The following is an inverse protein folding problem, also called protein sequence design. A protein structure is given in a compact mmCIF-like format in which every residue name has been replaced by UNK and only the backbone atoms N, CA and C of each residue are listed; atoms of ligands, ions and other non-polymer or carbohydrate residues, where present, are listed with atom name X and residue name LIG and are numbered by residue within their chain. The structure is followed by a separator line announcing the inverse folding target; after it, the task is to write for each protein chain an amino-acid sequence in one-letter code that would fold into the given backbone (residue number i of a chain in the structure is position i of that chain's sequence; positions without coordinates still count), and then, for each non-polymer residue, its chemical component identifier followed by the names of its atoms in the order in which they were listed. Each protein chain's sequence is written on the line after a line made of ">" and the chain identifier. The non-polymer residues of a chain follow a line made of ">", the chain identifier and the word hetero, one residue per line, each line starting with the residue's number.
data_IF_589569128648
#
_entry.id   IF_589569128648
#
_cell.length_a   1.000
_cell.length_b   1.000
_cell.length_c   1.000
_cell.angle_alpha   90.00
_cell.angle_beta   90.00
_cell.angle_gamma   90.00
#
_symmetry.space_group_name_H-M   'P 1'
#
loop_
_entity.id
_entity.type
_entity.pdbx_description
1 polymer ?
#
# COMPACT_ATOMS: atom_id res chain seq x y z
N UNK A 1 12.70 16.43 -11.09
CA UNK A 1 12.44 15.72 -9.96
C UNK A 1 12.74 14.01 -9.72
N UNK A 2 13.02 13.59 -9.03
CA UNK A 2 12.61 11.91 -9.30
C UNK A 2 11.56 11.54 -8.56
N UNK A 3 10.90 10.80 -8.76
CA UNK A 3 9.34 10.16 -8.24
C UNK A 3 9.52 9.94 -6.68
N UNK A 4 10.70 9.49 -6.72
CA UNK A 4 11.01 9.20 -5.08
C UNK A 4 11.29 10.34 -4.23
N UNK A 5 11.26 11.64 -4.93
CA UNK A 5 12.17 13.03 -3.97
C UNK A 5 10.65 12.81 -2.90
N UNK A 6 9.60 12.92 -3.40
CA UNK A 6 8.97 13.43 -2.95
C UNK A 6 8.59 11.83 -1.56
N UNK A 7 8.66 11.25 -1.11
CA UNK A 7 9.18 10.12 -0.38
C UNK A 7 10.27 10.15 0.85
N UNK A 8 11.25 11.50 0.51
CA UNK A 8 12.68 11.36 1.50
C UNK A 8 12.30 11.83 2.80
N UNK A 9 11.42 12.32 3.37
CA UNK A 9 10.47 12.87 4.44
C UNK A 9 10.87 11.76 5.06
N UNK A 10 10.86 12.02 6.80
CA UNK A 10 10.85 11.01 7.45
C UNK A 10 9.42 10.26 7.13
N UNK A 11 9.34 8.76 7.45
CA UNK A 11 7.85 8.22 6.97
C UNK A 11 7.68 7.87 5.78
N UNK A 12 8.06 9.03 4.90
CA UNK A 12 7.78 8.53 3.33
C UNK A 12 7.99 7.38 2.80
N UNK A 13 8.81 6.82 3.05
CA UNK A 13 9.17 5.09 2.81
C UNK A 13 7.94 4.33 3.16
N UNK A 14 7.75 4.71 4.33
CA UNK A 14 5.67 4.07 4.72
C UNK A 14 4.85 4.24 3.86
N UNK A 15 4.97 5.56 3.45
CA UNK A 15 3.91 5.77 2.62
C UNK A 15 3.80 5.31 1.50
N UNK A 16 5.25 5.46 0.87
CA UNK A 16 5.68 4.36 -0.27
C UNK A 16 4.86 3.58 -0.37
N UNK A 17 5.46 2.20 0.43
CA UNK A 17 5.24 1.30 0.69
C UNK A 17 3.99 1.00 0.94
N UNK A 18 3.15 1.79 1.79
CA UNK A 18 1.48 1.82 1.74
C UNK A 18 0.72 2.22 0.71
N UNK A 19 1.27 2.72 -0.60
CA UNK A 19 1.10 3.23 -1.77
C UNK A 19 0.91 2.10 -2.66
N UNK A 20 2.06 1.29 -2.73
CA UNK A 20 2.41 0.13 -3.49
C UNK A 20 1.61 -0.67 -3.05
N UNK A 21 1.49 -1.28 -1.65
CA UNK A 21 0.97 -2.48 -1.61
C UNK A 21 -0.77 -2.24 -2.04
N UNK A 22 -1.34 -1.10 -1.69
CA UNK A 22 -2.77 -0.76 -1.92
C UNK A 22 -3.03 -0.50 -3.30
N UNK A 23 -2.42 -0.57 -4.22
CA UNK A 23 -2.63 0.08 -5.56
C UNK A 23 -2.67 -1.36 -6.61
N UNK A 24 -3.49 -1.48 -7.69
CA UNK A 24 -3.10 -2.70 -8.43
C UNK A 24 -1.70 -2.91 -8.78
N UNK A 25 -2.46 -3.89 -9.48
CA UNK A 25 -0.60 -4.87 -10.12
C UNK A 25 -0.04 -3.79 -11.34
N UNK A 26 -0.67 -3.21 -12.26
CA UNK A 26 -0.49 -2.49 -13.24
C UNK A 26 0.42 -1.05 -13.24
N UNK A 27 -0.58 -0.51 -12.00
CA UNK A 27 -0.14 0.46 -11.43
C UNK A 27 1.20 0.37 -10.36
N UNK A 28 1.18 -0.76 -9.91
CA UNK A 28 2.23 -1.28 -8.94
C UNK A 28 3.65 -1.52 -9.41
N UNK A 29 3.73 -2.15 -10.89
CA UNK A 29 4.71 -2.40 -11.66
C UNK A 29 4.80 -1.15 -12.61
N UNK A 30 4.70 -0.44 -13.13
CA UNK A 30 4.30 1.05 -13.69
C UNK A 30 5.71 1.76 -12.48
N UNK A 31 5.01 1.99 -11.09
CA UNK A 31 6.10 2.74 -10.28
C UNK A 31 7.18 2.05 -9.77
N UNK A 32 7.01 0.81 -9.94
CA UNK A 32 8.12 0.17 -9.43
C UNK A 32 9.29 0.32 -11.10
N UNK A 33 8.63 0.12 -12.30
CA UNK A 33 9.59 0.36 -13.29
C UNK A 33 10.21 1.68 -13.42
N UNK A 34 9.81 2.55 -12.31
CA UNK A 34 10.41 4.45 -12.82
C UNK A 34 11.24 4.07 -11.39
N UNK A 35 10.84 3.39 -10.55
CA UNK A 35 11.80 3.66 -9.36
C UNK A 35 13.27 2.72 -9.32
N UNK A 36 13.24 1.49 -9.94
CA UNK A 36 14.08 0.93 -10.94
C UNK A 36 14.76 1.55 -11.54
N UNK A 37 14.48 2.37 -12.28
CA UNK A 37 15.21 3.30 -13.38
C UNK A 37 15.95 4.55 -12.80
N UNK A 38 15.21 5.11 -11.53
CA UNK A 38 16.02 6.39 -10.99
C UNK A 38 16.64 6.02 -9.96
N UNK A 39 16.18 5.08 -9.10
CA UNK A 39 16.51 4.65 -7.53
C UNK A 39 16.76 3.15 -7.27
N UNK A 40 17.75 2.40 -8.18
CA UNK A 40 17.43 1.08 -7.81
C UNK A 40 17.78 0.92 -6.41
N UNK A 41 18.40 1.98 -5.40
CA UNK A 41 18.25 1.31 -3.88
C UNK A 41 17.14 1.32 -3.43
N UNK A 42 16.39 2.05 -3.83
CA UNK A 42 15.10 2.00 -3.22
C UNK A 42 14.37 0.89 -3.81
N UNK A 43 14.09 0.63 -4.95
CA UNK A 43 13.51 -0.36 -5.88
C UNK A 43 13.77 -1.47 -4.89
N UNK A 44 14.83 -2.05 -4.03
CA UNK A 44 15.85 -3.00 -3.83
C UNK A 44 15.13 -3.12 -2.40
N UNK A 45 15.38 -1.89 -1.68
CA UNK A 45 14.48 -1.86 -0.57
C UNK A 45 13.03 -2.04 -0.21
N UNK A 46 12.25 -1.87 -1.34
CA UNK A 46 10.87 -1.73 -1.41
C UNK A 46 10.60 -3.61 -1.37
N UNK A 47 11.39 -4.07 -2.28
CA UNK A 47 11.08 -5.23 -2.44
C UNK A 47 11.14 -6.45 -1.25
N UNK A 48 11.89 -5.82 -0.47
CA UNK A 48 12.24 -6.28 1.00
C UNK A 48 11.03 -6.04 1.86
N UNK A 49 10.97 -4.84 2.05
CA UNK A 49 9.84 -4.45 3.03
C UNK A 49 8.49 -4.60 2.76
N UNK A 50 8.24 -4.91 1.05
CA UNK A 50 6.54 -5.11 0.46
C UNK A 50 5.87 -6.52 1.45
N UNK A 51 4.71 -6.39 1.75
CA UNK A 51 3.83 -7.19 2.62
C UNK A 51 2.97 -7.83 1.67
N UNK A 52 2.25 -9.23 1.32
CA UNK A 52 1.50 -9.46 0.83
C UNK A 52 0.70 -9.92 1.70
N UNK A 53 -1.07 -10.30 1.80
CA UNK A 53 -2.14 -10.77 2.35
C UNK A 53 -1.31 -12.22 2.59
N UNK A 54 -0.87 -12.95 1.42
CA UNK A 54 -0.20 -14.47 1.64
C UNK A 54 0.81 -14.44 3.33
N UNK A 55 1.57 -13.05 3.17
CA UNK A 55 2.40 -13.36 4.43
C UNK A 55 1.76 -12.84 5.42
N UNK A 56 0.58 -12.27 5.48
CA UNK A 56 -0.11 -11.95 7.01
C UNK A 56 -0.34 -13.44 7.58
N UNK A 57 -1.32 -13.73 6.58
CA UNK A 57 -2.11 -15.10 6.79
C UNK A 57 -0.43 -16.31 6.92
N UNK A 58 0.25 -16.34 6.56
CA UNK A 58 1.26 -17.27 7.10
C UNK A 58 1.93 -16.97 8.05
N UNK A 59 2.20 -15.76 8.79
CA UNK A 59 2.76 -15.28 10.25
C UNK A 59 2.34 -16.43 11.18
N UNK A 60 2.90 -16.30 12.52
CA UNK A 60 2.57 -17.26 13.04
C UNK A 60 1.34 -16.67 14.11
N UNK A 61 0.53 -17.64 14.88
CA UNK A 61 -0.62 -17.41 15.60
C UNK A 61 -0.93 -16.61 16.24
N UNK A 62 -0.27 -16.36 17.31
CA UNK A 62 -0.04 -15.05 18.08
C UNK A 62 -0.29 -13.63 17.73
N UNK A 63 0.97 -13.34 16.53
CA UNK A 63 0.76 -12.03 15.29
C UNK A 63 -0.26 -11.95 15.04
N UNK A 64 -1.00 -13.39 13.91
CA UNK A 64 -2.04 -13.08 13.58
C UNK A 64 -2.84 -12.97 13.90
N UNK A 65 -3.55 -13.40 15.45
CA UNK A 65 -4.34 -12.74 16.25
C UNK A 65 -4.40 -12.06 16.59
N UNK A 66 -3.36 -10.76 17.25
CA UNK A 66 -3.18 -9.38 17.05
C UNK A 66 -4.06 -8.45 16.10
N UNK A 67 -3.62 -8.68 15.09
CA UNK A 67 -4.16 -8.47 13.67
C UNK A 67 -5.72 -8.59 13.80
N UNK A 68 -5.94 -9.73 13.67
CA UNK A 68 -7.54 -9.99 13.58
C UNK A 68 -7.97 -9.24 14.49
N UNK A 69 -7.61 -9.11 15.77
CA UNK A 69 -8.18 -8.25 17.00
C UNK A 69 -8.79 -7.44 16.88
N UNK A 70 -7.25 -6.55 16.15
CA UNK A 70 -7.55 -5.08 15.75
C UNK A 70 -7.76 -4.72 15.02
N UNK A 71 -8.41 -5.20 13.64
CA UNK A 71 -8.79 -4.69 12.61
C UNK A 71 -10.22 -5.06 12.85
N UNK A 72 -11.03 -4.20 11.66
CA UNK A 72 -12.67 -4.25 11.89
C UNK A 72 -12.79 -5.82 11.25
N UNK A 73 -13.42 -7.13 11.93
CA UNK A 73 -14.21 -8.30 11.24
C UNK A 73 -14.21 -8.43 10.37
N UNK A 74 -15.49 -7.10 9.43
CA UNK A 74 -16.29 -6.92 8.39
C UNK A 74 -15.11 -7.06 7.14
N UNK A 75 -13.65 -6.58 7.20
CA UNK A 75 -12.67 -6.00 6.63
C UNK A 75 -11.87 -7.47 6.29
N UNK A 76 -12.06 -8.22 7.36
CA UNK A 76 -11.03 -9.17 7.81
C UNK A 76 -11.67 -10.41 6.89
N UNK A 77 -12.66 -10.54 6.93
CA UNK A 77 -14.15 -11.56 6.76
C UNK A 77 -13.95 -11.28 4.95
N UNK A 78 -13.95 -10.14 4.70
CA UNK A 78 -14.20 -9.96 3.09
C UNK A 78 -12.61 -10.50 2.65
N UNK A 79 -11.57 -10.25 2.91
CA UNK A 79 -10.13 -10.92 2.80
C UNK A 79 -10.26 -11.70 2.31
N UNK A 80 -10.32 -12.76 3.58
CA UNK A 80 -10.90 -13.78 3.39
C UNK A 80 -11.32 -14.80 2.42
N UNK A 81 -12.06 -14.21 2.09
CA UNK A 81 -12.73 -14.94 0.84
C UNK A 81 -12.17 -14.92 -0.41
N UNK A 82 -11.08 -14.24 -0.59
CA UNK A 82 -9.64 -14.07 -1.64
C UNK A 82 -9.24 -15.65 -1.51
N UNK A 83 -8.99 -16.66 -0.34
CA UNK A 83 -8.23 -17.52 -0.38
C UNK A 83 -9.22 -18.70 -0.21
N UNK A 84 -8.62 -20.20 -0.40
CA UNK A 84 -9.28 -21.07 -0.76
C UNK A 84 -9.87 -21.74 0.06
N UNK A 85 -10.81 -22.82 0.01
CA UNK A 85 -11.50 -23.09 1.47
C UNK A 85 -10.35 -24.00 2.39
N UNK A 86 -9.10 -24.60 1.79
CA UNK A 86 -8.25 -25.25 2.40
C UNK A 86 -7.56 -24.69 3.67
N UNK A 87 -6.92 -23.28 2.90
CA UNK A 87 -6.02 -22.01 3.17
C UNK A 87 -6.91 -21.09 4.68
N UNK A 88 -8.36 -21.30 3.90
CA UNK A 88 -9.38 -20.53 5.49
C UNK A 88 -9.39 -21.30 6.56
N UNK A 89 -9.47 -22.63 6.46
CA UNK A 89 -9.86 -23.80 7.73
C UNK A 89 -8.37 -23.27 8.25
N UNK A 90 -6.86 -23.47 7.53
CA UNK A 90 -5.89 -23.12 8.37
C UNK A 90 -5.97 -21.56 9.34
N UNK A 91 -6.71 -21.01 8.56
CA UNK A 91 -6.33 -19.72 8.96
C UNK A 91 -7.07 -19.30 10.20
N UNK A 92 -8.34 -20.28 10.75
CA UNK A 92 -8.83 -20.50 11.73
C UNK A 92 -8.66 -21.09 12.85
N UNK A 93 -8.07 -22.12 11.95
CA UNK A 93 -7.15 -22.81 13.62
C UNK A 93 -6.15 -22.04 14.26
N UNK A 94 -5.74 -20.92 13.78
CA UNK A 94 -4.52 -19.79 14.38
C UNK A 94 -5.52 -18.99 15.45
N UNK A 95 -6.93 -18.83 15.60
CA UNK A 95 -7.51 -17.94 16.28
C UNK A 95 -7.94 -18.66 17.03
N UNK A 96 -8.52 -17.55 18.02
CA UNK A 96 -8.98 -18.53 19.40
C UNK A 96 -10.84 -18.73 18.80
N UNK A 97 -11.42 -19.28 19.53
CA UNK A 97 -12.62 -19.54 19.44
C UNK A 97 -13.65 -18.69 19.47
N UNK A 98 -13.70 -17.56 20.08
CA UNK A 98 -14.70 -16.38 20.12
C UNK A 98 -14.28 -15.80 18.66
N UNK A 99 -12.91 -15.00 18.01
CA UNK A 99 -13.11 -14.71 17.39
C UNK A 99 -13.23 -15.37 15.68
N UNK A 100 -12.99 -17.21 15.69
CA UNK A 100 -13.40 -17.32 14.93
C UNK A 100 -14.87 -17.24 14.70
N UNK A 101 -15.41 -17.80 15.78
CA UNK A 101 -16.83 -17.48 15.77
C UNK A 101 -17.83 -16.18 15.30
N UNK A 102 -17.27 -14.82 15.44
CA UNK A 102 -16.93 -13.86 15.10
C UNK A 102 -16.81 -13.35 13.88
N UNK A 103 -15.98 -14.33 13.22
CA UNK A 103 -15.31 -14.13 11.60
C UNK A 103 -16.55 -14.72 10.97
N UNK A 104 -16.42 -15.97 11.72
CA UNK A 104 -17.17 -16.67 10.96
C UNK A 104 -18.70 -16.32 10.71
N UNK A 105 -19.46 -15.90 11.42
CA UNK A 105 -20.85 -15.35 10.92
C UNK A 105 -21.27 -14.35 10.21
N UNK A 106 -19.92 -13.50 9.95
CA UNK A 106 -19.71 -12.35 9.07
C UNK A 106 -19.40 -12.89 7.95
N UNK A 107 -18.44 -13.50 7.92
CA UNK A 107 -18.23 -14.66 6.69
C UNK A 107 -19.24 -15.46 5.88
N UNK A 108 -20.52 -15.90 6.75
CA UNK A 108 -21.22 -16.39 5.78
C UNK A 108 -22.60 -15.35 5.36
N UNK A 109 -22.85 -14.68 6.45
CA UNK A 109 -23.52 -13.26 6.02
C UNK A 109 -22.88 -12.31 4.48
N UNK A 110 -21.74 -12.12 3.99
CA UNK A 110 -21.21 -11.50 3.33
C UNK A 110 -20.93 -12.55 1.93
N UNK A 111 -21.28 -11.78 0.97
CA UNK A 111 -21.37 -12.46 -0.37
C UNK A 111 -20.63 -11.00 -1.40
N UNK A 112 -19.51 -10.60 -1.16
CA UNK A 112 -18.74 -9.60 -1.75
C UNK A 112 -18.76 -9.89 -3.37
N UNK A 113 -18.46 -8.76 -3.79
CA UNK A 113 -17.59 -8.98 -5.51
C UNK A 113 -16.51 -8.62 -5.32
N UNK A 114 -15.79 -9.51 -6.65
CA UNK A 114 -14.42 -9.70 -6.62
C UNK A 114 -13.44 -8.47 -6.74
N UNK A 115 -14.41 -6.81 -6.52
CA UNK A 115 -13.74 -6.04 -6.26
C UNK A 115 -13.80 -5.27 -5.23
N UNK A 116 -14.92 -6.37 -4.09
CA UNK A 116 -14.84 -5.66 -2.99
C UNK A 116 -13.81 -6.66 -2.51
N UNK A 117 -13.81 -7.93 -2.69
CA UNK A 117 -12.86 -8.84 -2.19
C UNK A 117 -11.24 -7.95 -2.68
N UNK A 118 -10.80 -7.82 -3.64
CA UNK A 118 -9.65 -7.22 -3.51
C UNK A 118 -9.76 -6.08 -2.66
N UNK A 119 -10.79 -4.91 -2.36
CA UNK A 119 -10.88 -3.71 -1.73
C UNK A 119 -10.68 -4.07 -0.27
N UNK A 120 -10.88 -5.39 0.20
CA UNK A 120 -10.77 -6.00 1.46
C UNK A 120 -9.36 -5.96 1.31
N UNK A 121 -8.89 -7.01 1.10
CA UNK A 121 -7.18 -7.12 0.71
C UNK A 121 -6.51 -6.34 0.81
N UNK A 122 -6.52 -4.65 0.25
CA UNK A 122 -5.98 -4.37 0.18
C UNK A 122 -6.33 -3.43 1.36
N UNK A 123 -7.54 -2.71 2.46
CA UNK A 123 -7.19 -2.47 3.20
C UNK A 123 -6.78 -3.15 4.69
N UNK A 124 -7.04 -4.56 4.40
CA UNK A 124 -6.12 -5.37 5.50
C UNK A 124 -4.65 -5.25 5.47
N UNK A 125 -3.94 -5.15 4.03
CA UNK A 125 -2.84 -4.92 4.34
C UNK A 125 -2.34 -3.66 4.10
N UNK A 126 -3.09 -2.35 4.53
CA UNK A 126 -2.89 -1.29 4.58
C UNK A 126 -3.19 -1.12 6.30
N UNK A 127 -4.27 -1.86 7.16
CA UNK A 127 -4.17 -1.59 7.71
C UNK A 127 -2.88 -2.47 8.58
N UNK A 128 -2.93 -3.43 8.12
CA UNK A 128 -1.40 -4.33 8.99
C UNK A 128 -0.01 -3.00 8.51
N UNK A 129 0.05 -2.36 7.94
CA UNK A 129 1.01 -1.65 7.59
C UNK A 129 1.27 -0.15 8.35
N UNK A 130 -0.31 0.14 9.20
CA UNK A 130 -0.24 0.59 10.12
C UNK A 130 -0.17 0.29 11.33
N UNK A 131 -0.41 -0.61 11.69
CA UNK A 131 -0.15 -1.68 12.85
C UNK A 131 1.56 -2.16 13.21
N UNK A 132 1.95 -1.83 11.97
CA UNK A 132 3.85 -2.13 12.68
C UNK A 132 3.95 -0.51 12.70
N UNK A 133 3.70 0.26 11.79
CA UNK A 133 4.66 1.54 11.89
C UNK A 133 4.13 2.79 13.29
N UNK A 134 2.70 2.00 14.09
CA UNK A 134 2.42 1.85 15.61
C UNK A 134 3.12 1.42 16.48
N UNK A 135 3.92 0.17 15.82
CA UNK A 135 4.89 -0.76 17.14
C UNK A 135 3.67 -1.68 17.96
N UNK A 136 2.11 -1.74 17.32
CA UNK A 136 1.62 -2.77 17.44
C UNK A 136 1.94 -4.13 17.30
N UNK A 137 2.20 -4.57 15.86
CA UNK A 137 2.90 -5.49 15.06
C UNK A 137 4.32 -5.38 15.42
N UNK A 138 5.11 -5.78 16.58
CA UNK A 138 6.62 -6.08 16.39
C UNK A 138 7.45 -6.92 15.18
N UNK A 139 7.36 -6.85 14.26
CA UNK A 139 7.87 -7.15 13.35
C UNK A 139 8.91 -7.92 13.55
N UNK A 140 10.45 -6.83 14.40
CA UNK A 140 11.41 -7.21 14.55
C UNK A 140 11.66 -8.89 15.26
N UNK A 141 10.15 -9.15 15.77
CA UNK A 141 10.50 -10.49 16.49
C UNK A 141 10.17 -11.24 15.97
N UNK A 142 9.93 -11.45 14.50
CA UNK A 142 9.29 -12.51 13.46
C UNK A 142 9.91 -12.84 12.21
N UNK A 143 10.26 -10.99 11.75
CA UNK A 143 10.90 -10.82 11.05
C UNK A 143 11.50 -9.38 10.34
N UNK A 144 12.85 -9.57 10.79
CA UNK A 144 13.47 -8.26 10.90
C UNK A 144 14.56 -7.77 9.79
N UNK A 145 13.54 -8.66 8.17
CA UNK A 145 13.53 -8.09 6.64
C UNK A 145 12.43 -7.13 6.79
N UNK A 146 11.05 -6.87 7.90
CA UNK A 146 10.10 -6.19 7.52
C UNK A 146 10.35 -4.75 8.15
N UNK A 147 11.32 -4.94 9.58
CA UNK A 147 11.20 -3.73 10.01
C UNK A 147 11.99 -2.53 9.43
N UNK A 148 11.06 -1.21 9.39
CA UNK A 148 11.87 -0.11 9.03
C UNK A 148 12.06 0.76 9.82
N UNK A 149 13.36 1.21 10.25
CA UNK A 149 14.11 1.90 11.03
C UNK A 149 13.25 3.15 11.00
N UNK A 150 13.11 4.10 12.13
CA UNK A 150 13.02 5.46 11.72
C UNK A 150 14.12 6.13 10.74
N UNK A 151 13.29 6.98 9.99
CA UNK A 151 14.69 7.73 9.03
C UNK A 151 15.45 6.82 8.03
N UNK A 152 15.05 5.87 7.77
CA UNK A 152 15.39 4.37 7.23
C UNK A 152 15.39 5.05 5.22
N UNK A 153 15.29 6.11 5.25
CA UNK A 153 15.39 7.13 3.73
C UNK A 153 16.38 7.76 3.62
N UNK A 154 16.92 8.33 4.72
CA UNK A 154 18.72 8.62 5.31
C UNK A 154 19.17 7.80 4.65
N UNK A 155 19.00 6.61 4.91
CA UNK A 155 20.38 5.13 4.59
C UNK A 155 19.96 4.59 3.62
N UNK A 156 18.92 4.98 2.45
CA UNK A 156 18.91 4.93 1.22
C UNK A 156 19.89 6.01 0.27
N UNK A 157 19.68 6.97 0.74
CA UNK A 157 20.36 8.35 0.07
C UNK A 157 21.58 7.79 0.35
N UNK A 158 22.70 7.07 -0.36
CA UNK A 158 24.02 7.31 -1.32
C UNK A 158 24.75 8.45 -0.71
N UNK A 159 25.67 8.47 0.62
CA UNK A 159 26.52 9.67 0.46
C UNK A 159 27.22 9.31 -0.95
N UNK A 160 27.35 10.13 -1.93
CA UNK A 160 28.33 10.68 -2.89
C UNK A 160 29.63 10.12 -2.08
N UNK A 161 30.41 8.92 -2.38
CA UNK A 161 31.75 8.40 -2.17
C UNK A 161 32.47 9.14 -1.15
N UNK A 162 32.28 8.84 0.14
CA UNK A 162 33.74 9.99 0.56
C UNK A 162 34.66 8.77 0.03
N UNK A 163 35.79 9.07 -0.77
CA UNK A 163 36.76 7.60 -1.23
C UNK A 163 37.57 7.22 0.59
N UNK A 164 37.55 5.77 0.78
CA UNK A 164 38.22 5.54 1.61
C UNK A 164 39.59 6.37 1.80
N UNK A 165 40.00 6.49 2.98
CA UNK A 165 41.47 6.83 3.70
C UNK A 165 42.40 5.85 3.18
N UNK A 166 42.80 5.51 2.24
CA UNK A 166 44.08 4.52 2.65
C UNK A 166 44.87 4.88 3.87
N UNK A 167 45.62 3.76 4.21
CA UNK A 167 46.73 3.95 4.55
C UNK A 167 48.02 3.89 3.95
N UNK A 168 48.99 5.14 4.42
CA UNK A 168 49.81 5.09 3.48
C UNK A 168 50.83 3.39 3.49
N UNK A 169 51.10 3.44 2.23
CA UNK A 169 52.40 2.18 1.87
C UNK A 169 52.37 2.27 0.10
N UNK A 170 53.56 2.92 -0.17
CA UNK A 170 54.06 2.81 -1.82
C UNK A 170 54.30 1.92 -2.54
N UNK A 171 54.40 1.91 -4.00
CA UNK A 171 55.25 0.93 -4.27
C UNK A 171 54.33 1.21 -6.16
N UNK A 172 55.72 1.35 -6.85
CA UNK A 172 55.26 1.57 -8.34
C UNK A 172 54.93 0.51 -9.22
N UNK A 173 54.28 1.03 -10.13
CA UNK A 173 54.01 0.30 -11.54
C UNK A 173 53.25 0.72 -12.40
N UNK A 174 53.62 1.24 -13.32
CA UNK A 174 53.17 1.25 -14.94
C UNK A 174 51.99 0.12 -15.79
N UNK A 175 51.46 0.56 -16.15
CA UNK A 175 50.59 1.05 -17.23
C UNK A 175 49.32 0.36 -18.00
N UNK A 176 48.25 1.14 -18.21
CA UNK A 176 47.50 1.20 -19.56
C UNK A 176 46.87 -0.96 -19.87
N UNK A 177 45.58 -0.32 -20.20
CA UNK A 177 44.33 -0.42 -21.20
C UNK A 177 42.99 0.18 -20.91
N UNK A 178 42.76 0.97 -21.83
CA UNK A 178 41.22 1.25 -21.88
C UNK A 178 40.50 0.68 -22.92
N UNK A 179 39.17 0.60 -22.28
CA UNK A 179 37.65 0.05 -22.94
C UNK A 179 37.02 1.26 -22.65
N UNK A 180 36.72 2.16 -23.89
CA UNK A 180 35.37 3.33 -23.56
C UNK A 180 34.69 2.02 -24.57
N UNK A 181 33.05 2.09 -24.06
CA UNK A 181 32.01 1.84 -24.86
C UNK A 181 31.07 3.15 -24.86
N UNK A 182 31.14 3.79 -25.51
CA UNK A 182 29.69 4.98 -25.51
C UNK A 182 28.96 4.62 -26.51
N UNK A 183 27.86 4.43 -25.15
CA UNK A 183 26.39 4.07 -25.56
C UNK A 183 25.81 5.42 -25.74
N UNK A 184 25.54 6.77 -26.62
CA UNK A 184 24.82 7.32 -27.00
C UNK A 184 23.19 7.09 -27.29
N UNK A 185 22.17 7.51 -26.06
CA UNK A 185 21.17 7.11 -26.06
C UNK A 185 20.48 8.43 -26.40
N UNK A 186 19.77 8.65 -27.67
CA UNK A 186 18.76 10.39 -27.52
C UNK A 186 18.17 10.39 -26.67
N UNK A 187 18.07 11.75 -25.66
CA UNK A 187 16.92 12.32 -24.62
C UNK A 187 16.27 12.91 -26.03
N UNK A 188 15.32 12.89 -25.65
CA UNK A 188 13.67 13.01 -25.80
C UNK A 188 13.29 13.13 -24.44
N UNK A 189 12.86 13.90 -23.76
CA UNK A 189 12.10 14.50 -22.65
C UNK A 189 10.76 13.58 -23.17
N UNK A 190 10.08 12.92 -22.84
CA UNK A 190 9.23 12.08 -22.51
C UNK A 190 8.60 12.98 -21.52
N UNK A 191 7.58 13.75 -21.97
CA UNK A 191 6.77 15.05 -20.98
C UNK A 191 6.05 13.67 -20.43
N UNK A 192 5.74 13.50 -19.48
CA UNK A 192 4.71 12.30 -18.41
C UNK A 192 3.36 13.15 -18.16
N UNK A 193 2.86 13.21 -18.84
CA UNK A 193 1.23 13.43 -18.58
C UNK A 193 0.77 13.58 -17.24
N UNK A 194 0.57 14.81 -16.98
CA UNK A 194 0.27 15.72 -15.61
C UNK A 194 -0.73 14.86 -15.16
N UNK A 195 -1.48 13.90 -15.35
CA UNK A 195 -3.01 13.65 -14.84
C UNK A 195 -2.59 12.79 -13.43
N UNK A 196 -1.15 12.43 -13.45
CA UNK A 196 -0.38 11.55 -11.98
C UNK A 196 -0.95 12.42 -10.80
N UNK A 197 -1.15 13.72 -10.26
CA UNK A 197 -1.07 14.57 -9.33
C UNK A 197 -2.43 14.94 -9.32
N UNK A 198 -3.37 15.34 -9.82
CA UNK A 198 -4.58 16.30 -9.86
C UNK A 198 -5.45 15.43 -9.05
N UNK A 199 -5.55 13.76 -9.32
CA UNK A 199 -6.61 13.86 -7.86
C UNK A 199 -6.90 13.86 -6.44
N UNK A 200 -5.82 13.61 -6.23
CA UNK A 200 -5.07 13.80 -4.63
C UNK A 200 -4.64 14.98 -3.93
N UNK A 201 -4.77 16.37 -5.16
CA UNK A 201 -4.99 17.46 -4.40
C UNK A 201 -6.09 17.72 -3.31
N UNK A 202 -5.53 18.51 -2.44
CA UNK A 202 -6.44 18.84 -1.41
C UNK A 202 -7.37 20.05 -1.89
N UNK A 203 -7.70 20.74 -3.01
CA UNK A 203 -8.47 21.33 -3.34
C UNK A 203 -9.29 20.28 -4.36
N UNK A 204 -8.92 19.90 -5.21
CA UNK A 204 -10.08 18.51 -6.46
C UNK A 204 -10.65 17.94 -4.90
N UNK A 205 -10.06 17.48 -3.84
CA UNK A 205 -10.71 16.63 -2.90
C UNK A 205 -11.85 17.57 -2.32
N UNK A 206 -11.69 18.99 -2.01
CA UNK A 206 -12.62 19.48 -1.29
C UNK A 206 -13.78 20.20 -2.78
N UNK A 207 -13.60 20.30 -3.80
CA UNK A 207 -14.51 20.06 -4.45
C UNK A 207 -15.18 19.15 -5.47
N UNK A 208 -14.91 17.83 -4.99
CA UNK A 208 -15.59 16.73 -4.91
C UNK A 208 -16.25 16.52 -4.41
N UNK A 209 -15.84 16.79 -2.90
CA UNK A 209 -16.77 16.80 -1.21
C UNK A 209 -17.67 17.46 -1.47
N UNK A 210 -17.88 18.48 -2.21
CA UNK A 210 -18.63 20.18 -2.05
C UNK A 210 -19.82 19.51 -3.23
N UNK A 211 -19.06 18.80 -4.47
CA UNK A 211 -20.11 18.44 -5.67
C UNK A 211 -20.88 16.94 -4.72
N UNK A 212 -20.55 15.85 -4.13
CA UNK A 212 -20.72 14.88 -3.76
C UNK A 212 -21.90 15.91 -2.92
N UNK A 213 -21.78 16.12 -2.06
CA UNK A 213 -21.83 17.33 -0.75
C UNK A 213 -23.49 17.83 -1.93
N UNK A 214 -23.25 18.94 -2.86
CA UNK A 214 -24.67 18.79 -3.41
C UNK A 214 -25.78 17.86 -3.68
N UNK A 215 -25.06 16.54 -4.67
CA UNK A 215 -25.90 15.72 -5.18
C UNK A 215 -26.78 14.90 -4.56
N UNK A 216 -26.09 14.73 -2.76
CA UNK A 216 -27.01 14.18 -2.20
C UNK A 216 -28.07 15.07 -1.45
N UNK A 217 -27.68 16.35 -1.33
CA UNK A 217 -29.34 17.02 -1.00
C UNK A 217 -30.28 17.21 -2.32
N UNK A 218 -29.50 17.22 -3.90
CA UNK A 218 -30.75 17.15 -4.60
C UNK A 218 -31.67 16.12 -4.93
N UNK A 219 -30.88 14.52 -4.86
CA UNK A 219 -31.46 13.29 -4.74
C UNK A 219 -32.50 13.35 -2.74
N UNK A 220 -32.13 13.58 -1.85
CA UNK A 220 -32.95 14.21 -0.34
C UNK A 220 -34.15 15.15 -0.76
N UNK A 221 -33.67 16.02 -1.79
CA UNK A 221 -35.21 16.90 -2.08
C UNK A 221 -36.19 16.21 -3.05
N UNK A 222 -35.51 15.29 -4.16
CA UNK A 222 -35.93 14.31 -5.14
C UNK A 222 -36.81 12.96 -4.34
N UNK A 223 -36.38 12.59 -3.12
CA UNK A 223 -36.61 11.67 -2.62
C UNK A 223 -37.90 12.45 -1.67
N UNK A 224 -37.66 13.46 -0.99
CA UNK A 224 -39.22 14.34 -0.39
C UNK A 224 -40.17 14.43 -1.60
N UNK A 225 -39.96 15.16 -2.60
CA UNK A 225 -41.15 15.19 -3.61
C UNK A 225 -41.64 13.90 -4.17
N UNK A 226 -41.12 12.82 -4.65
CA UNK A 226 -41.96 11.49 -4.50
C UNK A 226 -42.54 11.19 -3.78
N UNK A 227 -42.26 10.82 -1.89
CA UNK A 227 -42.82 10.81 -1.13
C UNK A 227 -44.04 11.59 -0.46
N UNK A 228 -43.98 12.73 -1.35
CA UNK A 228 -45.27 13.48 -1.08
C UNK A 228 -46.15 13.50 -2.60
N UNK A 229 -45.39 12.68 -3.64
CA UNK A 229 -46.33 12.45 -4.89
C UNK A 229 -46.86 10.83 -4.42
N UNK A 230 -45.99 10.44 -3.60
CA UNK A 230 -47.12 9.04 -3.37
C UNK A 230 -48.16 9.39 -2.22
N UNK A 231 -47.84 10.20 -1.27
CA UNK A 231 -48.87 10.35 -0.21
C UNK A 231 -50.03 11.13 -0.79
N UNK A 232 -49.93 11.80 -1.90
CA UNK A 232 -51.08 12.93 -3.01
C UNK A 232 -51.75 11.38 -3.84
N UNK A 233 -50.88 10.86 -4.63
CA UNK A 233 -51.69 9.37 -4.92
C UNK A 233 -52.52 8.39 -3.99
N UNK A 234 -51.93 8.21 -2.16
CA UNK A 234 -52.63 7.31 -1.65
C UNK A 234 -53.82 8.22 -1.37
N UNK A 235 -53.80 9.66 -1.00
CA UNK A 235 -55.25 10.22 -1.15
C UNK A 235 -56.14 10.19 -2.11
N UNK A 236 -55.76 10.28 -3.30
CA UNK A 236 -56.81 10.14 -4.24
C UNK A 236 -57.30 9.00 -4.84
N UNK A 237 -56.52 7.82 -4.29
CA UNK A 237 -57.01 6.95 -4.44
C UNK A 237 -58.08 5.98 -3.26
#
# INVERSE_FOLDING_TARGET
>A
MAMVDRYRKSGGFNELLKVLETCNAKKREQIMAIIQSETPEWAAAIDQKTITFAQIISWESNVFLDIVSSIPSLQMAIALKSLTPAEYQVVLKKLSHQEQRKLELVYDEIKPTPVDISSGVFKVIGDVRDLIGKSVVKVEKFDMRLHIPNNFEATLVKPASKPPERPAQGTKGFQNSAFEAKAKVPAKPFDVPFYLATENRPEVLKNKIREITQQLALALQQNAQLKEELESKKKAA
#
